data_IF_324314721833
#
_entry.id   IF_324314721833
#
_cell.length_a   1.000
_cell.length_b   1.000
_cell.length_c   1.000
_cell.angle_alpha   90.00
_cell.angle_beta   90.00
_cell.angle_gamma   90.00
#
_symmetry.space_group_name_H-M   'P 1'
#
loop_
_entity.id
_entity.type
_entity.pdbx_description
1 polymer ?
#
# COMPACT_ATOMS: atom_id res chain seq x y z
N UNK A 1 23.25 -18.70 35.72
CA UNK A 1 22.49 -18.86 34.70
C UNK A 1 23.32 -17.94 33.56
N UNK A 2 23.47 -18.45 32.82
CA UNK A 2 24.46 -17.78 31.48
C UNK A 2 23.49 -17.08 30.31
N UNK A 3 23.06 -16.05 30.37
CA UNK A 3 22.42 -15.50 28.97
C UNK A 3 23.54 -15.95 27.70
N UNK A 4 23.29 -17.25 26.91
CA UNK A 4 23.68 -16.68 25.85
C UNK A 4 23.10 -16.00 24.70
N UNK A 5 23.36 -15.11 24.49
CA UNK A 5 23.07 -13.88 23.62
C UNK A 5 24.09 -14.75 22.21
N UNK A 6 23.31 -14.51 20.89
CA UNK A 6 24.07 -14.83 19.78
C UNK A 6 23.10 -15.55 19.08
N UNK A 7 22.56 -15.08 18.93
CA UNK A 7 21.42 -15.77 17.01
C UNK A 7 21.51 -14.17 16.39
N UNK A 8 22.87 -14.20 15.68
CA UNK A 8 22.99 -13.46 14.41
C UNK A 8 21.67 -13.54 13.34
N UNK A 9 21.28 -12.28 13.10
CA UNK A 9 20.02 -12.53 11.94
C UNK A 9 21.19 -12.94 10.50
N UNK A 10 20.42 -13.99 10.50
CA UNK A 10 20.88 -14.56 8.83
C UNK A 10 20.04 -13.63 7.95
N UNK A 11 21.30 -13.88 6.63
CA UNK A 11 21.14 -12.85 5.39
C UNK A 11 20.04 -13.06 5.23
N UNK A 12 18.84 -11.76 5.20
CA UNK A 12 17.65 -12.01 3.75
C UNK A 12 17.10 -10.66 3.84
N UNK A 13 17.85 -10.16 2.31
CA UNK A 13 17.02 -8.88 1.84
C UNK A 13 18.04 -8.02 1.73
N UNK A 14 18.86 -7.60 0.55
CA UNK A 14 19.46 -6.31 0.68
C UNK A 14 18.48 -5.54 -0.11
N UNK A 15 16.81 -5.34 0.22
CA UNK A 15 15.67 -5.00 -0.14
C UNK A 15 15.49 -3.40 0.80
N UNK A 16 15.70 -2.12 -0.05
CA UNK A 16 15.54 -1.30 0.91
C UNK A 16 14.34 -1.12 1.88
N UNK A 17 14.24 -0.14 2.23
CA UNK A 17 13.13 -0.04 3.38
C UNK A 17 11.84 0.31 2.86
N UNK A 18 10.79 -0.13 3.11
CA UNK A 18 9.71 0.21 2.40
C UNK A 18 9.56 2.23 2.35
N UNK A 19 10.50 2.53 3.67
CA UNK A 19 10.07 4.16 3.83
C UNK A 19 11.24 4.76 2.00
N UNK A 20 12.43 3.65 2.12
CA UNK A 20 13.66 4.21 0.98
C UNK A 20 12.27 4.31 -0.59
N UNK A 21 11.25 3.44 -0.82
CA UNK A 21 10.27 2.95 -1.69
C UNK A 21 9.61 3.87 -2.00
N UNK A 22 8.91 4.59 -1.00
CA UNK A 22 8.31 5.85 -0.56
C UNK A 22 8.94 6.89 -1.08
N UNK A 23 10.04 7.61 -0.61
CA UNK A 23 10.53 8.24 -0.54
C UNK A 23 10.65 8.52 -2.45
N UNK A 24 11.58 7.60 -2.95
CA UNK A 24 11.79 7.76 -4.46
C UNK A 24 10.41 7.29 -5.77
N UNK A 25 9.05 7.45 -4.98
CA UNK A 25 7.99 8.03 -5.50
C UNK A 25 7.95 9.67 -5.66
N UNK A 26 6.79 9.73 -6.73
CA UNK A 26 6.64 11.37 -6.87
C UNK A 26 6.16 11.93 -5.62
N UNK A 27 5.87 13.60 -5.41
CA UNK A 27 4.89 13.93 -4.52
C UNK A 27 5.47 13.35 -2.98
N UNK A 28 6.25 12.28 -2.71
CA UNK A 28 6.73 11.72 -1.16
C UNK A 28 7.73 13.02 -0.56
N UNK A 29 8.42 13.52 -1.31
CA UNK A 29 8.97 15.13 -0.74
C UNK A 29 7.89 16.29 0.27
N UNK A 30 6.41 16.23 0.17
CA UNK A 30 5.43 16.66 0.88
C UNK A 30 5.48 16.38 1.81
N UNK A 31 5.32 17.08 3.00
CA UNK A 31 5.09 16.27 4.45
C UNK A 31 4.36 15.27 4.67
N UNK A 32 3.11 15.50 4.05
CA UNK A 32 1.76 14.68 4.25
C UNK A 32 2.05 13.45 4.01
N UNK A 33 2.49 13.42 2.77
CA UNK A 33 2.95 11.69 2.05
C UNK A 33 4.20 11.20 3.09
N UNK A 34 4.96 12.06 3.66
CA UNK A 34 6.00 11.38 3.91
C UNK A 34 5.90 11.44 5.23
N UNK A 35 4.88 11.37 6.15
CA UNK A 35 4.47 11.48 7.11
C UNK A 35 4.00 10.05 7.65
N UNK A 36 2.68 9.95 6.29
CA UNK A 36 2.06 8.88 6.32
C UNK A 36 2.63 7.75 5.92
N UNK A 37 3.46 8.05 5.31
CA UNK A 37 4.53 6.46 4.50
C UNK A 37 5.29 6.25 5.74
N UNK A 38 6.10 7.17 6.58
CA UNK A 38 6.96 7.07 7.80
C UNK A 38 5.70 5.86 9.16
N UNK A 39 4.63 6.57 9.38
CA UNK A 39 4.08 5.66 10.13
C UNK A 39 3.61 4.25 9.82
N UNK A 40 3.38 4.29 8.43
CA UNK A 40 2.97 2.85 7.66
C UNK A 40 4.22 1.81 7.88
N UNK A 41 5.65 2.48 7.87
CA UNK A 41 6.52 1.79 7.59
C UNK A 41 7.13 1.08 9.03
N UNK A 42 6.48 2.02 10.34
CA UNK A 42 6.99 2.10 11.37
C UNK A 42 5.94 0.95 11.70
N UNK A 43 4.65 0.85 11.46
CA UNK A 43 3.59 -0.29 11.27
C UNK A 43 4.00 -1.58 11.18
N UNK A 44 4.61 -1.72 9.69
CA UNK A 44 4.99 -2.98 8.80
C UNK A 44 6.24 -3.18 9.44
N UNK A 45 7.06 -3.08 10.31
CA UNK A 45 8.53 -3.19 11.22
C UNK A 45 7.74 -3.89 12.26
N UNK A 46 7.02 -3.71 12.98
CA UNK A 46 6.27 -4.24 14.31
C UNK A 46 5.14 -5.32 13.96
N UNK A 47 4.18 -5.22 12.38
CA UNK A 47 3.17 -6.65 12.06
C UNK A 47 4.72 -7.53 11.82
N UNK A 48 5.77 -7.34 11.50
CA UNK A 48 6.54 -8.23 10.38
C UNK A 48 6.94 -8.95 12.08
N UNK A 49 7.58 -8.23 12.85
CA UNK A 49 7.84 -9.26 14.29
C UNK A 49 7.18 -10.31 14.59
N UNK A 50 5.77 -9.58 14.32
CA UNK A 50 4.65 -10.34 15.34
C UNK A 50 4.58 -11.52 14.38
N UNK A 51 4.30 -11.40 12.87
CA UNK A 51 4.07 -12.46 11.97
C UNK A 51 5.08 -13.21 12.13
N UNK A 52 6.22 -13.03 12.40
CA UNK A 52 7.32 -14.10 12.31
C UNK A 52 7.43 -14.74 13.37
N UNK A 53 6.98 -14.28 14.99
CA UNK A 53 6.28 -14.97 15.57
C UNK A 53 5.37 -16.19 15.44
N UNK A 54 4.61 -15.61 14.94
CA UNK A 54 2.83 -16.35 14.83
C UNK A 54 3.54 -17.21 13.48
N UNK A 55 4.48 -17.36 13.03
CA UNK A 55 5.04 -18.38 11.42
C UNK A 55 5.53 -19.45 12.70
N UNK A 56 6.30 -19.07 13.91
CA UNK A 56 7.36 -19.91 14.27
C UNK A 56 6.35 -20.37 15.96
N UNK A 57 5.62 -20.38 15.69
CA UNK A 57 4.49 -21.00 17.22
C UNK A 57 4.50 -22.26 16.68
N UNK A 58 4.07 -22.92 17.71
CA UNK A 58 3.80 -24.35 17.59
C UNK A 58 2.03 -24.84 17.47
N UNK A 59 1.63 -23.21 18.29
CA UNK A 59 -0.10 -23.38 18.39
C UNK A 59 -0.45 -22.01 18.11
N UNK A 60 -1.53 -22.07 17.83
CA UNK A 60 -2.54 -20.59 17.28
C UNK A 60 -2.33 -19.55 18.60
N UNK A 61 -1.86 -18.48 18.45
CA UNK A 61 -1.74 -17.54 19.60
C UNK A 61 -2.90 -17.15 19.92
N UNK A 62 -3.74 -16.63 21.26
CA UNK A 62 -4.63 -16.32 21.27
C UNK A 62 -5.02 -15.09 21.09
N UNK A 63 -3.76 -14.24 20.64
CA UNK A 63 -3.87 -12.86 20.14
C UNK A 63 -4.07 -12.85 18.51
N UNK A 64 -4.53 -13.67 17.85
CA UNK A 64 -4.78 -14.00 16.77
C UNK A 64 -5.98 -12.90 16.04
N UNK A 65 -6.74 -12.52 16.52
CA UNK A 65 -7.42 -11.63 16.51
C UNK A 65 -6.71 -10.38 16.39
N UNK A 66 -6.07 -10.11 17.24
CA UNK A 66 -5.31 -8.25 17.21
C UNK A 66 -4.24 -8.70 16.43
N UNK A 67 -3.39 -9.50 16.00
CA UNK A 67 -3.02 -9.72 14.64
C UNK A 67 -3.80 -9.40 13.49
N UNK A 68 -4.84 -9.63 13.24
CA UNK A 68 -6.10 -9.76 12.11
C UNK A 68 -6.46 -7.93 12.47
N UNK A 69 -6.99 -7.64 13.48
CA UNK A 69 -6.80 -5.95 13.20
C UNK A 69 -6.17 -5.05 12.78
N UNK A 70 -4.57 -5.52 13.27
CA UNK A 70 -3.86 -4.71 13.05
C UNK A 70 -3.24 -4.83 11.54
N UNK A 71 -3.22 -5.95 10.63
CA UNK A 71 -3.19 -5.90 9.41
C UNK A 71 -4.20 -5.50 8.10
N UNK A 72 -5.37 -5.53 9.22
CA UNK A 72 -6.49 -4.54 8.31
C UNK A 72 -6.32 -3.26 8.82
N UNK A 73 -6.27 -2.57 9.32
CA UNK A 73 -5.46 -1.34 9.67
C UNK A 73 -4.48 -0.99 8.27
N UNK A 74 -3.45 -1.99 8.84
CA UNK A 74 -2.23 -1.53 7.72
C UNK A 74 -2.28 -1.50 6.58
N UNK A 75 -3.33 -2.54 6.13
CA UNK A 75 -3.66 -2.82 4.75
C UNK A 75 -4.79 -1.32 4.18
N UNK A 76 -5.63 -0.98 5.09
CA UNK A 76 -6.54 -0.09 5.03
C UNK A 76 -5.74 1.42 4.64
N UNK A 77 -4.49 1.70 5.83
CA UNK A 77 -3.48 2.87 5.46
C UNK A 77 -2.77 2.67 4.03
N UNK A 78 -2.69 2.09 4.34
CA UNK A 78 -2.29 1.64 2.83
C UNK A 78 -2.62 2.12 1.72
N UNK A 79 -4.12 1.38 1.40
CA UNK A 79 -4.48 1.84 0.12
C UNK A 79 -5.35 3.19 -0.07
N UNK A 80 -5.22 4.06 1.86
CA UNK A 80 -5.37 5.34 1.43
C UNK A 80 -4.55 5.98 1.03
N UNK A 81 -3.00 5.77 1.49
CA UNK A 81 -2.18 6.20 0.82
C UNK A 81 -1.55 6.55 -0.44
N UNK A 82 -2.23 5.09 -0.76
CA UNK A 82 -1.95 4.96 -2.35
C UNK A 82 -3.40 5.49 -3.17
N UNK A 83 -4.49 5.52 -2.46
CA UNK A 83 -5.67 5.88 -3.05
C UNK A 83 -5.19 7.75 -3.57
N UNK A 84 -4.51 8.30 -2.46
CA UNK A 84 -4.56 10.10 -2.47
C UNK A 84 -3.44 10.38 -3.23
N UNK A 85 -2.27 9.28 -3.59
CA UNK A 85 -0.94 9.56 -4.17
C UNK A 85 -1.47 9.43 -5.87
N UNK A 86 -2.65 8.51 -5.94
CA UNK A 86 -2.96 8.15 -7.11
C UNK A 86 -4.34 9.32 -8.03
N UNK A 87 -5.10 9.42 -7.06
CA UNK A 87 -5.77 10.90 -7.40
C UNK A 87 -4.90 12.19 -7.60
N UNK A 88 -3.74 12.02 -6.57
CA UNK A 88 -3.07 13.47 -7.47
C UNK A 88 -2.14 13.07 -8.14
N UNK A 89 -1.88 11.91 -8.43
CA UNK A 89 -0.97 11.68 -9.75
C UNK A 89 -1.24 11.83 -10.89
N UNK A 90 -2.77 11.90 -10.99
CA UNK A 90 -4.06 11.60 -12.15
C UNK A 90 -4.43 13.01 -12.70
N UNK A 91 -4.94 14.18 -11.39
CA UNK A 91 -5.33 15.23 -11.46
C UNK A 91 -3.87 15.79 -12.63
N UNK A 92 -2.59 15.70 -11.75
CA UNK A 92 -1.69 16.38 -12.33
C UNK A 92 -0.83 15.32 -13.81
N UNK A 93 -1.22 14.92 -14.24
CA UNK A 93 -1.02 14.14 -15.69
C UNK A 93 -2.13 14.20 -16.50
N UNK A 94 -3.59 14.72 -15.96
CA UNK A 94 -4.25 15.06 -16.68
C UNK A 94 -4.63 16.76 -16.65
N UNK A 95 -3.36 17.21 -16.52
CA UNK A 95 -3.89 18.99 -16.43
C UNK A 95 -3.23 19.11 -18.06
N UNK A 96 -3.98 20.11 -18.51
CA UNK A 96 -3.77 20.97 -19.53
C UNK A 96 -2.80 21.17 -19.94
N UNK A 97 -1.81 21.02 -21.04
CA UNK A 97 -0.23 21.38 -21.27
C UNK A 97 0.64 20.42 -21.09
N UNK A 98 0.03 19.16 -20.45
CA UNK A 98 1.12 17.88 -20.13
C UNK A 98 0.70 16.94 -20.94
N UNK A 99 -0.22 16.82 -21.80
CA UNK A 99 -0.62 16.03 -22.41
C UNK A 99 -0.39 16.27 -24.07
N UNK A 100 0.87 15.31 -24.54
CA UNK A 100 1.02 15.45 -25.86
C UNK A 100 0.24 14.51 -26.58
N UNK A 101 -0.26 13.41 -25.92
CA UNK A 101 -0.49 12.19 -26.69
C UNK A 101 -2.11 11.60 -25.91
N UNK A 102 -2.59 12.30 -24.89
CA UNK A 102 -3.75 11.78 -25.02
C UNK A 102 -5.05 12.35 -24.78
N UNK A 103 -6.14 11.98 -25.95
CA UNK A 103 -6.76 12.87 -26.18
C UNK A 103 -7.94 13.27 -24.48
N UNK A 104 -7.53 14.62 -24.30
CA UNK A 104 -8.20 15.08 -22.88
C UNK A 104 -9.84 15.51 -23.41
N UNK A 105 -10.27 14.84 -23.39
CA UNK A 105 -12.35 15.03 -23.69
C UNK A 105 -12.01 15.08 -22.23
N UNK A 106 -12.09 16.23 -21.34
CA UNK A 106 -13.54 16.63 -20.01
C UNK A 106 -12.75 16.71 -18.87
N UNK A 107 -11.23 17.63 -18.49
CA UNK A 107 -10.98 17.89 -17.39
C UNK A 107 -11.72 18.95 -16.38
N UNK A 108 -12.54 18.05 -15.58
CA UNK A 108 -13.92 18.56 -15.05
C UNK A 108 -13.30 19.60 -14.28
N UNK A 109 -14.36 21.02 -14.07
CA UNK A 109 -14.36 22.27 -13.14
C UNK A 109 -13.58 21.96 -12.14
N UNK A 110 -14.24 21.12 -11.56
CA UNK A 110 -13.67 20.43 -10.05
C UNK A 110 -12.01 20.01 -9.96
N UNK A 111 -10.98 19.81 -10.97
CA UNK A 111 -10.15 19.49 -11.09
C UNK A 111 -9.16 20.92 -11.36
N UNK A 112 -9.54 21.53 -11.88
CA UNK A 112 -9.14 23.09 -12.05
C UNK A 112 -9.02 24.05 -10.77
N UNK A 113 -10.40 24.08 -10.42
CA UNK A 113 -10.27 24.40 -8.83
C UNK A 113 -9.47 24.16 -7.54
N UNK A 114 -9.46 22.64 -7.69
CA UNK A 114 -8.50 22.32 -6.55
C UNK A 114 -7.30 22.48 -6.95
N UNK A 115 -6.65 22.30 -8.09
CA UNK A 115 -5.29 22.93 -8.85
C UNK A 115 -5.10 24.43 -8.22
N UNK A 116 -5.81 25.18 -8.39
CA UNK A 116 -5.65 26.41 -8.63
C UNK A 116 -5.69 27.03 -6.70
N UNK A 117 -6.48 26.19 -5.84
CA UNK A 117 -6.09 26.31 -4.38
C UNK A 117 -5.03 25.67 -3.76
N UNK A 118 -4.56 24.69 -4.17
CA UNK A 118 -3.04 24.09 -3.65
C UNK A 118 -1.62 24.20 -4.63
N UNK A 119 -1.10 25.07 -3.63
CA UNK A 119 0.19 26.01 -3.55
C UNK A 119 1.54 24.34 -4.13
N UNK A 120 1.39 23.51 -3.32
CA UNK A 120 2.09 22.58 -3.82
C UNK A 120 1.85 21.59 -5.10
N UNK A 121 0.44 21.70 -5.11
CA UNK A 121 -0.18 20.86 -6.75
C UNK A 121 0.46 21.96 -8.08
N UNK A 122 0.31 23.55 -7.95
CA UNK A 122 1.23 24.00 -9.07
C UNK A 122 2.47 24.21 -8.91
N UNK A 123 3.20 24.08 -7.75
CA UNK A 123 4.71 23.82 -8.24
C UNK A 123 5.04 21.94 -8.54
N UNK A 124 4.27 21.51 -8.76
CA UNK A 124 4.66 19.76 -9.24
C UNK A 124 4.17 19.98 -10.13
N UNK A 125 3.35 20.77 -10.80
CA UNK A 125 2.80 20.90 -12.01
C UNK A 125 4.01 21.68 -13.29
N UNK A 126 4.70 22.91 -12.81
CA UNK A 126 5.52 23.62 -13.14
C UNK A 126 6.50 22.57 -13.32
N UNK A 127 7.06 21.76 -12.29
CA UNK A 127 8.01 20.73 -12.43
C UNK A 127 8.28 19.91 -13.46
N UNK A 128 6.71 19.44 -13.51
CA UNK A 128 6.33 18.37 -14.51
C UNK A 128 6.70 19.16 -16.01
N UNK A 129 6.18 20.15 -16.50
CA UNK A 129 6.75 21.56 -17.43
C UNK A 129 7.89 21.02 -18.05
N UNK A 130 8.90 21.42 -16.98
CA UNK A 130 10.30 21.27 -17.29
C UNK A 130 11.28 20.68 -16.86
N UNK A 131 10.69 19.12 -16.37
CA UNK A 131 11.43 18.27 -16.43
C UNK A 131 10.67 17.26 -16.89
N UNK A 132 11.10 16.46 -18.38
CA UNK A 132 10.27 15.33 -18.88
C UNK A 132 10.80 14.04 -17.76
N UNK A 133 11.93 13.88 -17.10
CA UNK A 133 12.04 12.65 -16.36
C UNK A 133 11.30 12.67 -15.57
N UNK A 134 10.99 13.56 -14.61
CA UNK A 134 9.70 13.51 -13.38
C UNK A 134 8.37 13.51 -13.59
N UNK A 135 8.09 13.33 -15.11
CA UNK A 135 6.93 13.50 -15.92
C UNK A 135 6.62 11.29 -15.76
N UNK A 136 8.30 11.34 -17.13
CA UNK A 136 8.52 9.49 -17.00
C UNK A 136 8.22 8.58 -15.93
N UNK A 137 8.61 9.29 -15.00
CA UNK A 137 8.45 8.85 -13.45
C UNK A 137 7.51 8.64 -12.86
N UNK A 138 6.82 9.42 -12.73
CA UNK A 138 5.38 9.64 -12.38
C UNK A 138 4.38 8.65 -13.08
N UNK A 139 4.86 8.87 -14.86
CA UNK A 139 4.13 7.36 -15.36
C UNK A 139 4.50 6.12 -15.18
N UNK A 140 5.57 5.80 -14.90
CA UNK A 140 5.70 4.71 -14.64
C UNK A 140 5.69 3.84 -13.28
N UNK A 141 5.40 4.50 -12.06
CA UNK A 141 4.58 4.50 -10.48
C UNK A 141 3.31 4.29 -11.12
N UNK A 142 2.18 5.37 -11.78
CA UNK A 142 1.34 5.05 -11.76
C UNK A 142 0.82 3.56 -12.68
N UNK A 143 1.44 3.05 -13.65
CA UNK A 143 1.39 2.08 -13.73
C UNK A 143 1.55 0.87 -12.91
N UNK A 144 2.95 1.01 -12.06
CA UNK A 144 3.43 -0.15 -11.40
C UNK A 144 2.33 -0.10 -9.85
N UNK A 145 1.75 1.20 -9.33
CA UNK A 145 0.83 0.77 -8.32
C UNK A 145 -0.04 0.13 -8.53
N UNK A 146 -0.65 0.47 -9.72
CA UNK A 146 -2.19 0.13 -10.35
C UNK A 146 -2.48 -1.20 -9.57
N UNK A 147 -1.69 -2.30 -10.30
CA UNK A 147 -2.23 -3.65 -9.26
C UNK A 147 -2.33 -3.68 -8.03
N UNK A 148 -0.94 -3.25 -7.45
CA UNK A 148 -1.49 -3.39 -5.82
C UNK A 148 -2.62 -2.42 -5.35
N UNK A 149 -2.50 -1.53 -5.80
CA UNK A 149 -4.11 -0.63 -5.31
C UNK A 149 -5.10 -1.80 -5.67
N UNK A 150 -5.91 -2.24 -6.90
CA UNK A 150 -6.52 -2.98 -7.00
C UNK A 150 -6.70 -4.14 -6.20
N UNK A 151 -5.31 -4.77 -5.89
CA UNK A 151 -5.74 -5.99 -4.95
C UNK A 151 -5.83 -5.17 -3.33
N UNK A 152 -5.85 -4.42 -2.92
CA UNK A 152 -6.34 -3.47 -1.76
C UNK A 152 -7.50 -2.87 -1.77
N UNK A 153 -7.74 -2.50 -2.54
CA UNK A 153 -9.63 -2.31 -3.13
C UNK A 153 -10.04 -3.28 -2.93
N UNK A 154 -9.97 -4.98 -3.10
CA UNK A 154 -10.54 -5.70 -3.20
C UNK A 154 -10.62 -6.10 -1.82
N UNK A 155 -9.51 -6.31 -1.14
CA UNK A 155 -9.55 -6.63 0.38
C UNK A 155 -10.47 -5.38 0.72
N UNK A 156 -10.41 -4.11 1.00
CA UNK A 156 -11.17 -3.42 1.22
C UNK A 156 -12.92 -3.72 1.27
N UNK A 157 -12.91 -4.29 -0.43
CA UNK A 157 -14.64 -4.45 -0.72
C UNK A 157 -15.30 -5.64 0.49
N UNK A 158 -14.08 -6.94 0.42
CA UNK A 158 -14.36 -8.19 1.22
C UNK A 158 -14.50 -7.85 2.46
N UNK A 159 -13.78 -7.23 3.13
CA UNK A 159 -14.26 -6.51 4.71
C UNK A 159 -15.14 -5.60 4.76
N UNK A 160 -15.75 -5.02 3.80
CA UNK A 160 -17.08 -4.24 4.01
C UNK A 160 -18.40 -5.27 4.15
N UNK A 161 -18.51 -6.13 2.84
CA UNK A 161 -18.80 -7.15 2.95
C UNK A 161 -19.70 -8.28 4.16
N UNK A 162 -18.27 -8.45 5.26
CA UNK A 162 -18.39 -8.94 6.37
C UNK A 162 -18.85 -8.11 7.35
N UNK A 163 -18.96 -6.83 7.51
CA UNK A 163 -19.43 -5.92 7.87
C UNK A 163 -20.97 -5.81 8.13
N UNK A 164 -21.04 -5.32 6.76
CA UNK A 164 -22.91 -5.37 6.20
C UNK A 164 -23.61 -6.90 6.45
N UNK A 165 -22.70 -8.05 6.38
CA UNK A 165 -23.56 -9.04 6.62
C UNK A 165 -23.54 -9.73 7.60
N UNK A 166 -23.35 -8.78 9.09
CA UNK A 166 -23.32 -9.31 9.91
C UNK A 166 -23.15 -10.65 10.51
N UNK A 167 -22.00 -11.23 9.62
CA UNK A 167 -21.89 -12.87 10.14
C UNK A 167 -20.96 -12.33 11.37
N UNK A 168 -22.29 -12.89 12.67
CA UNK A 168 -20.85 -12.57 13.71
C UNK A 168 -19.20 -13.33 14.55
N UNK A 169 -19.16 -13.68 13.31
CA UNK A 169 -17.33 -14.12 12.69
C UNK A 169 -16.89 -12.73 12.41
N UNK A 170 -16.10 -11.99 13.32
CA UNK A 170 -15.66 -10.72 12.71
C UNK A 170 -14.56 -10.64 11.84
N UNK A 171 -14.51 -10.10 10.81
CA UNK A 171 -13.52 -10.59 9.29
C UNK A 171 -12.17 -11.71 9.61
N UNK A 172 -12.19 -11.43 11.28
CA UNK A 172 -10.97 -12.11 11.53
C UNK A 172 -11.54 -13.50 12.45
N UNK A 173 -12.50 -13.87 12.09
CA UNK A 173 -13.10 -15.66 11.99
C UNK A 173 -13.42 -16.13 10.42
N UNK A 174 -13.50 -15.18 9.65
CA UNK A 174 -13.58 -15.66 8.31
C UNK A 174 -12.25 -15.73 7.52
N UNK A 175 -11.41 -15.60 8.15
CA UNK A 175 -10.01 -15.66 7.30
C UNK A 175 -8.84 -15.61 8.08
N UNK A 176 -8.94 -16.94 9.48
CA UNK A 176 -7.78 -17.71 9.90
C UNK A 176 -7.15 -18.71 9.68
N UNK A 177 -6.80 -18.31 8.17
CA UNK A 177 -5.39 -19.07 7.69
C UNK A 177 -4.12 -18.10 7.98
N UNK A 178 -3.39 -18.64 8.87
CA UNK A 178 -2.02 -17.86 8.83
C UNK A 178 -1.03 -18.89 7.75
N UNK A 179 -0.43 -17.80 6.60
CA UNK A 179 -0.25 -18.20 5.79
C UNK A 179 1.46 -18.79 6.37
N UNK A 180 1.93 -20.22 6.69
CA UNK A 180 2.75 -20.64 6.73
C UNK A 180 4.35 -20.39 6.59
N UNK A 181 4.18 -19.93 5.53
CA UNK A 181 5.58 -19.25 4.82
C UNK A 181 5.80 -17.84 5.62
N UNK A 182 4.74 -17.17 5.91
CA UNK A 182 5.31 -15.72 6.50
C UNK A 182 4.53 -15.02 7.61
N UNK A 183 3.75 -15.91 8.18
CA UNK A 183 2.77 -15.89 9.60
C UNK A 183 2.05 -14.92 9.24
N UNK A 184 2.29 -13.81 8.15
CA UNK A 184 0.59 -13.49 7.88
C UNK A 184 -0.84 -14.07 7.43
N UNK A 185 -1.67 -13.23 7.68
CA UNK A 185 -2.90 -13.19 7.31
C UNK A 185 -3.41 -13.78 6.07
N UNK A 186 -4.05 -14.44 5.55
CA UNK A 186 -4.86 -14.48 4.16
C UNK A 186 -5.79 -13.85 3.71
N UNK A 187 -6.05 -13.62 2.69
CA UNK A 187 -7.25 -12.51 2.27
C UNK A 187 -7.67 -13.01 0.98
N UNK A 188 -8.88 -13.98 1.06
CA UNK A 188 -9.14 -14.53 -0.10
C UNK A 188 -9.96 -13.45 -1.48
N UNK A 189 -9.11 -13.03 -2.34
CA UNK A 189 -9.64 -12.03 -3.37
C UNK A 189 -10.38 -13.33 -4.48
N UNK A 190 -11.87 -12.41 -4.79
CA UNK A 190 -12.24 -13.46 -5.69
C UNK A 190 -11.75 -12.64 -7.10
N UNK A 191 -11.34 -13.25 -8.15
CA UNK A 191 -11.39 -12.71 -9.55
C UNK A 191 -12.48 -12.36 -10.33
N UNK A 192 -12.25 -11.53 -11.32
CA UNK A 192 -13.81 -11.28 -12.07
C UNK A 192 -13.63 -12.60 -12.62
N UNK A 193 -13.45 -13.69 -12.99
CA UNK A 193 -13.58 -15.10 -13.53
C UNK A 193 -14.03 -16.02 -12.52
N UNK A 194 -14.33 -16.02 -10.99
CA UNK A 194 -14.75 -16.51 -10.25
C UNK A 194 -13.76 -17.33 -9.24
N UNK A 195 -12.37 -17.27 -10.06
CA UNK A 195 -11.35 -18.03 -8.92
C UNK A 195 -11.23 -16.77 -7.75
N UNK A 196 -10.83 -17.92 -7.00
CA UNK A 196 -10.42 -17.07 -5.39
C UNK A 196 -8.49 -17.31 -5.73
N UNK A 197 -7.74 -16.22 -5.55
CA UNK A 197 -7.04 -16.26 -5.19
C UNK A 197 -6.67 -15.64 -4.04
N UNK A 198 -5.38 -16.09 -2.79
CA UNK A 198 -4.82 -15.86 -1.43
C UNK A 198 -4.03 -14.41 -2.06
N UNK A 199 -3.54 -13.47 -0.48
CA UNK A 199 -3.12 -12.68 -0.81
C UNK A 199 -2.88 -12.13 0.77
N UNK A 200 -1.92 -12.17 0.92
CA UNK A 200 -1.27 -11.65 2.53
C UNK A 200 -0.79 -10.29 2.42
N UNK A 201 -0.65 -9.79 3.73
CA UNK A 201 -0.49 -8.42 4.09
C UNK A 201 1.15 -8.39 3.76
N UNK A 202 2.35 -9.50 4.11
CA UNK A 202 3.51 -9.37 3.79
C UNK A 202 3.77 -9.21 2.32
N UNK A 203 2.91 -10.14 1.31
CA UNK A 203 2.70 -10.07 0.18
C UNK A 203 2.41 -8.52 -0.49
N UNK A 204 1.72 -7.98 -0.02
CA UNK A 204 1.83 -6.52 -0.52
C UNK A 204 2.86 -5.64 0.42
N UNK A 205 3.38 -5.80 1.23
CA UNK A 205 4.80 -5.21 1.72
C UNK A 205 5.53 -5.38 0.73
N UNK A 206 5.91 -7.02 -0.02
CA UNK A 206 7.16 -7.05 -0.40
C UNK A 206 6.93 -6.57 -2.10
N UNK A 207 6.15 -6.91 -2.30
CA UNK A 207 5.75 -6.11 -3.76
C UNK A 207 5.93 -4.37 -3.68
N UNK A 208 4.96 -3.79 -2.43
CA UNK A 208 5.69 -1.96 -2.49
C UNK A 208 7.24 -2.05 -2.35
N UNK A 209 7.81 -2.83 -1.53
CA UNK A 209 9.10 -2.43 -1.75
C UNK A 209 9.45 -2.92 -2.78
N UNK A 210 9.62 -4.27 -3.63
CA UNK A 210 9.88 -4.02 -4.62
C UNK A 210 9.43 -3.37 -6.33
N UNK A 211 8.79 -1.85 -5.94
CA UNK A 211 8.76 -0.89 -6.59
C UNK A 211 9.63 -0.51 -7.17
N UNK A 212 9.85 -0.69 -8.50
CA UNK A 212 10.97 0.32 -9.32
C UNK A 212 9.92 0.89 -10.52
N UNK A 213 10.90 2.32 -10.39
CA UNK A 213 10.12 3.03 -11.67
C UNK A 213 10.72 2.62 -13.19
#
# INVERSE_FOLDING_TARGET
MKLNTSTQPTAQHAAGSMLDTFRRMPFFEDAYFHMRASHLTLADGYLRALEEGYRLATAMPEDEMLLGHLSEMWMMGVFDLLHAWREQARVVLTHPGLSDQVSTASVSVEISEQIAGSANLRKVISRLRRDVRYARKLRRYAVAVEQIYKDLREVRELLARYEVLRVHQSAAAAHVRLDPENGSLLYALRTRHGTVRPISRVEIADRLMGLRP
#
